data_IF_538122821760
#
_entry.id   IF_538122821760
#
_cell.length_a   1.000
_cell.length_b   1.000
_cell.length_c   1.000
_cell.angle_alpha   90.00
_cell.angle_beta   90.00
_cell.angle_gamma   90.00
#
_symmetry.space_group_name_H-M   'P 1'
#
loop_
_entity.id
_entity.type
_entity.pdbx_description
1 polymer ?
#
# COMPACT_ATOMS: atom_id res chain seq x y z
N UNK A 1 -14.18 10.21 12.51
CA UNK A 1 -14.75 10.48 13.72
C UNK A 1 -13.31 10.48 14.37
N UNK A 2 -12.73 11.39 15.07
CA UNK A 2 -11.44 11.73 15.71
C UNK A 2 -10.19 12.37 14.95
N UNK A 3 -10.28 13.09 14.01
CA UNK A 3 -9.95 14.12 13.94
C UNK A 3 -9.50 15.29 14.10
N UNK A 4 -9.40 15.48 15.90
CA UNK A 4 -9.11 16.03 16.33
C UNK A 4 -7.57 16.25 16.74
N UNK A 5 -6.95 17.41 16.44
CA UNK A 5 -5.54 17.94 15.98
C UNK A 5 -4.87 18.06 17.38
N UNK A 6 -5.53 17.64 18.34
CA UNK A 6 -5.05 17.72 19.66
C UNK A 6 -4.69 16.06 20.18
N UNK A 7 -6.06 15.16 19.65
CA UNK A 7 -5.88 13.92 19.86
C UNK A 7 -4.56 13.47 19.20
N UNK A 8 -4.46 13.66 17.52
CA UNK A 8 -3.62 13.08 16.88
C UNK A 8 -2.10 13.38 17.40
N UNK A 9 -1.93 14.97 17.64
CA UNK A 9 -0.43 15.60 18.28
C UNK A 9 -0.57 14.56 19.72
N UNK A 10 -1.32 14.56 20.81
CA UNK A 10 -0.94 13.82 21.63
C UNK A 10 -0.67 12.12 21.60
N UNK A 11 -1.57 11.52 20.46
CA UNK A 11 -0.96 10.07 20.57
C UNK A 11 -0.14 9.95 19.63
N UNK A 12 0.54 11.13 18.60
CA UNK A 12 1.94 10.98 18.01
C UNK A 12 1.39 9.97 16.59
N UNK A 13 0.13 10.37 16.34
CA UNK A 13 -0.46 9.89 15.04
C UNK A 13 -0.17 10.72 13.83
N UNK A 14 0.38 9.95 13.13
CA UNK A 14 0.41 11.18 11.63
C UNK A 14 -0.43 11.46 10.50
N UNK A 15 -0.72 13.09 10.80
CA UNK A 15 -1.79 13.33 10.01
C UNK A 15 -1.38 13.22 8.33
N UNK A 16 -2.06 13.17 7.60
CA UNK A 16 -2.35 13.65 6.36
C UNK A 16 -1.82 14.97 5.69
N UNK A 17 -1.60 16.04 6.75
CA UNK A 17 -1.06 17.26 6.95
C UNK A 17 0.32 17.50 6.02
N UNK A 18 0.79 16.57 6.55
CA UNK A 18 2.47 16.16 6.26
C UNK A 18 2.66 16.02 5.10
N UNK A 19 1.50 15.78 3.73
CA UNK A 19 1.34 15.86 2.48
C UNK A 19 0.76 16.62 1.82
N UNK A 20 1.22 17.16 0.56
CA UNK A 20 0.71 18.14 0.04
C UNK A 20 0.15 17.54 -1.42
N UNK A 21 1.01 16.55 -1.93
CA UNK A 21 0.23 15.56 -2.84
C UNK A 21 0.13 14.45 -2.51
N UNK A 22 -0.31 13.31 -2.44
CA UNK A 22 -0.51 11.60 -1.98
C UNK A 22 0.40 11.01 -3.18
N UNK A 23 -0.56 10.87 -4.01
CA UNK A 23 -0.62 9.55 -5.32
C UNK A 23 -1.19 9.84 -6.55
N UNK A 24 -0.83 9.52 -7.50
CA UNK A 24 -1.32 9.09 -8.76
C UNK A 24 -1.37 11.38 -9.17
N UNK A 25 0.05 11.57 -9.33
CA UNK A 25 -0.59 13.02 -9.21
C UNK A 25 -0.08 13.61 -10.59
N UNK A 26 0.09 13.04 -11.86
CA UNK A 26 0.43 13.33 -13.22
C UNK A 26 -0.44 13.95 -13.72
N UNK A 27 -1.26 13.86 -13.65
CA UNK A 27 -2.95 14.76 -14.15
C UNK A 27 -2.99 15.44 -13.14
N UNK A 28 -3.11 15.50 -12.02
CA UNK A 28 -3.32 16.67 -11.39
C UNK A 28 -1.76 18.04 -11.38
N UNK A 29 -1.24 17.37 -11.68
CA UNK A 29 0.29 18.49 -12.00
C UNK A 29 0.27 18.89 -13.42
N UNK A 30 -0.43 18.33 -14.75
CA UNK A 30 -0.02 18.36 -16.26
C UNK A 30 -1.57 18.12 -16.50
N UNK A 31 -2.61 18.66 -16.25
CA UNK A 31 -4.17 18.44 -16.07
C UNK A 31 -3.86 18.06 -18.11
N UNK A 32 -5.17 17.14 -18.25
CA UNK A 32 -5.29 16.58 -20.01
C UNK A 32 -6.28 17.52 -20.75
N UNK A 33 -7.36 17.78 -19.84
CA UNK A 33 -8.29 18.73 -19.90
C UNK A 33 -7.75 20.39 -20.51
N UNK A 34 -6.08 20.66 -19.98
CA UNK A 34 -5.99 22.00 -20.16
C UNK A 34 -5.08 22.14 -21.08
N UNK A 35 -4.00 20.86 -21.44
CA UNK A 35 -3.03 20.68 -22.27
C UNK A 35 -3.18 19.76 -23.30
N UNK A 36 -3.96 18.99 -22.91
CA UNK A 36 -3.86 17.38 -23.83
C UNK A 36 -4.11 17.87 -25.50
N UNK A 37 -4.68 19.15 -25.52
CA UNK A 37 -5.75 19.75 -26.87
C UNK A 37 -4.53 20.27 -27.64
N UNK A 38 -3.65 20.88 -27.04
CA UNK A 38 -2.95 22.03 -27.67
C UNK A 38 -1.45 21.55 -27.41
N UNK A 39 -0.89 20.68 -26.28
CA UNK A 39 0.26 20.09 -26.28
C UNK A 39 0.21 18.44 -26.13
N UNK A 40 0.05 17.89 -26.61
CA UNK A 40 -0.17 16.48 -27.08
C UNK A 40 0.76 15.24 -26.70
N UNK A 41 2.63 16.37 -27.19
CA UNK A 41 3.34 15.76 -26.58
C UNK A 41 4.20 15.89 -24.96
N UNK A 42 2.94 15.86 -24.14
CA UNK A 42 3.43 16.16 -22.85
C UNK A 42 2.99 14.85 -22.24
N UNK A 43 2.39 13.72 -23.18
CA UNK A 43 1.70 12.86 -22.40
C UNK A 43 2.45 11.75 -23.54
N UNK A 44 2.17 10.51 -23.03
CA UNK A 44 2.59 9.48 -23.25
C UNK A 44 2.48 8.76 -25.28
N UNK A 45 3.74 8.57 -26.06
CA UNK A 45 3.74 8.12 -26.94
C UNK A 45 3.30 6.62 -27.03
N UNK A 46 2.78 6.15 -27.18
CA UNK A 46 2.26 4.80 -26.93
C UNK A 46 1.93 4.30 -28.93
N UNK A 47 2.34 2.76 -28.77
CA UNK A 47 2.06 2.25 -30.52
C UNK A 47 2.22 3.58 -31.76
N UNK A 48 2.72 4.00 -31.81
CA UNK A 48 2.81 5.63 -32.50
C UNK A 48 2.24 6.89 -32.25
N UNK A 49 1.32 6.30 -31.20
CA UNK A 49 0.24 7.55 -31.09
C UNK A 49 0.22 8.63 -29.49
N UNK A 50 0.09 9.73 -29.37
CA UNK A 50 0.05 10.35 -28.45
C UNK A 50 -1.83 9.98 -27.53
N UNK A 51 -1.29 9.72 -26.49
CA UNK A 51 -2.76 9.10 -25.24
C UNK A 51 -2.36 10.03 -24.51
N UNK A 52 -3.40 11.48 -24.53
CA UNK A 52 -3.27 12.23 -23.58
C UNK A 52 -4.17 12.02 -22.09
N UNK A 53 -4.63 10.97 -21.94
CA UNK A 53 -5.66 10.36 -20.80
C UNK A 53 -4.36 9.29 -20.30
N UNK A 54 -3.27 9.08 -20.10
CA UNK A 54 -2.46 7.95 -19.77
C UNK A 54 -1.60 8.41 -18.60
N UNK A 55 0.26 8.49 -19.35
CA UNK A 55 1.00 8.96 -18.79
C UNK A 55 1.48 10.42 -19.42
N UNK A 56 2.66 10.93 -18.71
CA UNK A 56 3.64 12.18 -19.16
C UNK A 56 4.65 11.42 -20.03
N UNK A 57 4.98 12.30 -21.39
CA UNK A 57 6.65 12.13 -21.70
C UNK A 57 7.97 12.51 -20.84
N UNK A 58 8.11 11.69 -19.20
CA UNK A 58 9.04 12.36 -18.58
C UNK A 58 10.28 12.99 -19.46
N UNK A 59 10.67 12.81 -20.76
CA UNK A 59 11.54 13.47 -21.62
C UNK A 59 11.30 14.65 -22.33
N UNK A 60 9.99 14.74 -21.89
CA UNK A 60 9.51 16.37 -22.47
C UNK A 60 9.82 17.65 -21.41
N UNK A 61 10.91 18.48 -22.15
CA UNK A 61 11.48 19.07 -20.97
C UNK A 61 10.17 21.10 -20.73
N UNK A 62 9.18 21.14 -21.66
CA UNK A 62 8.68 21.94 -21.66
C UNK A 62 7.12 21.10 -20.79
N UNK A 63 6.97 20.47 -20.46
CA UNK A 63 6.31 19.99 -19.81
C UNK A 63 6.81 19.60 -18.25
N UNK A 64 8.16 19.14 -18.18
CA UNK A 64 8.58 19.47 -16.84
C UNK A 64 8.49 20.99 -16.40
N UNK A 65 8.67 22.01 -17.06
CA UNK A 65 8.67 23.31 -16.77
C UNK A 65 7.29 24.02 -16.04
N UNK A 66 6.29 22.84 -17.02
CA UNK A 66 4.65 22.96 -16.55
C UNK A 66 4.43 22.38 -15.41
N UNK A 67 5.06 21.41 -14.55
CA UNK A 67 4.79 20.72 -13.64
C UNK A 67 5.50 21.13 -12.59
N UNK A 68 6.89 21.39 -12.74
CA UNK A 68 7.76 22.58 -11.78
C UNK A 68 6.86 23.78 -11.05
N UNK A 69 6.64 24.17 -11.92
CA UNK A 69 5.39 25.64 -12.02
C UNK A 69 4.27 25.53 -11.28
N UNK A 70 3.56 24.33 -11.24
CA UNK A 70 2.57 24.15 -11.00
C UNK A 70 2.73 23.12 -9.61
N UNK A 71 3.32 22.56 -9.18
CA UNK A 71 4.29 22.36 -8.30
C UNK A 71 4.35 23.24 -7.26
N UNK A 72 5.08 23.86 -7.69
CA UNK A 72 5.72 25.47 -6.87
C UNK A 72 4.63 26.20 -6.42
N UNK A 73 3.65 26.05 -7.14
CA UNK A 73 2.64 26.69 -6.76
C UNK A 73 1.69 26.13 -5.18
N UNK A 74 1.71 24.90 -5.66
CA UNK A 74 1.04 24.13 -4.39
C UNK A 74 1.36 23.96 -3.43
N UNK A 75 3.16 24.06 -3.02
CA UNK A 75 4.10 23.84 -2.44
C UNK A 75 3.58 25.51 -1.73
N UNK A 76 3.69 26.59 -2.25
CA UNK A 76 3.75 27.73 -1.66
C UNK A 76 2.41 28.20 -0.69
N UNK A 77 1.09 27.73 -1.23
CA UNK A 77 0.03 27.26 -1.21
C UNK A 77 -0.34 26.61 0.59
N UNK A 78 0.87 25.80 0.56
CA UNK A 78 1.00 24.93 1.88
C UNK A 78 2.52 24.35 2.06
N UNK A 79 3.20 25.33 2.59
CA UNK A 79 4.34 25.49 2.74
C UNK A 79 4.77 24.56 4.19
N UNK A 80 3.64 24.06 4.76
CA UNK A 80 3.91 23.04 5.98
C UNK A 80 3.80 21.80 5.55
N UNK A 81 3.39 21.50 4.24
CA UNK A 81 3.68 19.95 3.75
C UNK A 81 5.15 19.66 3.67
N UNK A 82 5.26 18.59 3.93
CA UNK A 82 6.66 18.24 3.87
C UNK A 82 6.91 17.19 2.74
N UNK A 83 5.89 16.17 2.11
CA UNK A 83 6.13 15.37 1.61
C UNK A 83 5.26 15.55 -0.10
N UNK A 84 5.53 15.35 -1.04
CA UNK A 84 4.95 15.81 -2.37
C UNK A 84 5.18 14.72 -3.45
N UNK A 85 4.16 14.29 -3.80
CA UNK A 85 3.99 13.37 -4.49
C UNK A 85 4.43 13.46 -6.17
N UNK A 86 5.14 12.97 -6.86
CA UNK A 86 5.16 13.04 -8.34
C UNK A 86 5.28 11.63 -8.78
N UNK A 87 4.27 11.48 -9.34
CA UNK A 87 3.98 9.95 -9.23
C UNK A 87 3.17 9.41 -10.30
N UNK A 88 3.35 8.55 -11.14
CA UNK A 88 2.77 8.49 -12.39
C UNK A 88 0.63 7.59 -11.82
N UNK A 89 -0.02 8.04 -12.98
CA UNK A 89 -1.53 7.60 -12.96
C UNK A 89 -1.22 6.37 -12.70
N UNK A 90 -2.82 5.62 -12.35
CA UNK A 90 -3.28 4.34 -12.08
C UNK A 90 -3.56 3.51 -13.41
N UNK A 91 -2.35 3.57 -14.03
CA UNK A 91 -2.36 2.51 -15.31
C UNK A 91 -0.52 2.40 -15.78
N UNK A 92 -0.38 1.24 -16.39
CA UNK A 92 0.88 0.98 -17.39
C UNK A 92 1.30 1.89 -18.90
N UNK A 93 0.21 2.44 -19.26
CA UNK A 93 0.76 3.14 -20.07
C UNK A 93 1.56 4.18 -20.39
N UNK A 94 2.67 4.00 -19.96
CA UNK A 94 3.65 4.81 -19.84
C UNK A 94 4.99 4.85 -21.70
N UNK A 95 5.29 6.60 -21.50
CA UNK A 95 5.78 6.92 -22.71
C UNK A 95 6.77 5.58 -23.22
N UNK A 96 6.22 5.70 -24.95
CA UNK A 96 7.28 4.76 -25.33
C UNK A 96 7.84 5.51 -26.62
N UNK A 97 8.01 6.69 -26.68
CA UNK A 97 9.40 7.34 -27.20
C UNK A 97 10.86 7.36 -27.15
N UNK A 98 11.45 7.68 -28.71
CA UNK A 98 12.73 7.47 -28.42
C UNK A 98 13.55 7.59 -26.95
N UNK A 99 13.59 9.26 -26.69
CA UNK A 99 14.34 9.61 -25.51
C UNK A 99 13.77 8.52 -24.29
N UNK A 100 12.52 8.38 -23.69
CA UNK A 100 12.13 7.94 -22.80
C UNK A 100 12.65 6.59 -22.78
N UNK A 101 12.54 5.43 -23.92
CA UNK A 101 12.71 4.61 -24.27
C UNK A 101 14.93 4.37 -24.00
N UNK A 102 15.09 5.56 -24.70
CA UNK A 102 16.91 5.82 -24.02
C UNK A 102 17.04 5.58 -22.66
N UNK A 103 16.17 6.39 -22.02
CA UNK A 103 16.38 6.38 -20.58
C UNK A 103 16.10 5.27 -19.69
N UNK A 104 15.27 4.69 -20.35
CA UNK A 104 15.15 3.56 -19.51
C UNK A 104 16.05 2.28 -20.03
N UNK A 105 16.94 2.21 -20.60
CA UNK A 105 17.59 1.40 -21.52
C UNK A 105 18.90 1.78 -20.85
N UNK A 106 18.96 2.78 -20.78
CA UNK A 106 20.10 3.48 -19.92
C UNK A 106 20.73 3.42 -17.96
N UNK A 107 18.82 2.92 -17.64
CA UNK A 107 18.81 2.74 -16.33
C UNK A 107 18.46 1.01 -15.93
N UNK A 108 18.78 0.13 -17.09
CA UNK A 108 18.55 -0.96 -16.57
C UNK A 108 17.50 -1.78 -17.25
N UNK A 109 16.94 -0.98 -18.52
CA UNK A 109 16.22 -1.73 -19.09
C UNK A 109 14.65 -1.61 -18.24
N UNK A 110 14.63 -0.89 -17.60
CA UNK A 110 13.23 -1.04 -17.01
C UNK A 110 12.54 0.61 -16.96
N UNK A 111 11.55 0.34 -16.79
CA UNK A 111 10.70 2.12 -17.29
C UNK A 111 10.80 2.90 -15.55
N UNK A 112 10.90 2.24 -14.18
CA UNK A 112 11.45 3.04 -13.55
C UNK A 112 12.63 3.96 -13.21
N UNK A 113 13.63 3.69 -14.56
CA UNK A 113 14.74 4.31 -15.00
C UNK A 113 14.36 5.91 -15.47
N UNK A 114 12.95 5.77 -15.72
CA UNK A 114 12.94 7.01 -16.62
C UNK A 114 12.10 8.13 -15.56
N UNK A 115 11.17 7.28 -14.58
CA UNK A 115 10.83 7.70 -13.22
C UNK A 115 11.61 8.11 -12.29
N UNK A 116 13.01 7.13 -12.00
CA UNK A 116 13.94 7.89 -11.10
C UNK A 116 14.61 9.30 -11.41
N UNK A 117 14.81 9.18 -13.19
CA UNK A 117 15.64 9.81 -13.49
C UNK A 117 14.90 11.14 -13.42
N UNK A 118 13.26 11.35 -13.64
CA UNK A 118 12.08 12.36 -13.61
C UNK A 118 12.05 13.24 -12.16
N UNK A 119 12.36 12.16 -11.44
CA UNK A 119 11.96 12.52 -10.26
C UNK A 119 13.05 13.48 -9.53
N UNK A 120 13.96 12.83 -10.11
CA UNK A 120 15.39 13.57 -9.27
C UNK A 120 15.53 14.53 -10.13
N UNK A 121 14.94 14.83 -10.96
CA UNK A 121 15.23 16.37 -11.82
C UNK A 121 14.69 16.97 -10.62
N UNK A 122 13.12 16.71 -10.60
CA UNK A 122 11.96 17.32 -10.11
C UNK A 122 12.99 17.66 -8.12
N UNK A 123 13.06 17.01 -8.20
CA UNK A 123 13.28 16.96 -6.54
C UNK A 123 15.11 18.04 -6.36
N UNK A 124 15.47 18.22 -7.15
CA UNK A 124 16.53 19.27 -7.34
C UNK A 124 16.05 20.50 -7.35
N UNK A 125 14.71 20.83 -7.82
CA UNK A 125 13.79 22.15 -7.88
C UNK A 125 13.17 22.37 -6.40
N UNK A 126 13.50 21.38 -5.60
CA UNK A 126 12.78 21.46 -4.30
C UNK A 126 13.36 21.11 -3.32
N UNK A 127 15.09 21.55 -2.82
CA UNK A 127 15.59 21.02 -2.13
C UNK A 127 15.26 20.72 -0.58
N UNK A 128 14.10 21.94 -0.06
CA UNK A 128 13.76 21.65 1.04
C UNK A 128 12.32 20.46 1.68
N UNK A 129 11.88 20.14 0.34
CA UNK A 129 11.09 18.97 0.32
C UNK A 129 11.01 17.55 -0.33
N UNK A 130 10.42 16.66 0.40
CA UNK A 130 10.55 15.31 0.26
C UNK A 130 9.42 15.32 -0.93
N UNK A 131 10.17 14.62 -2.12
CA UNK A 131 9.13 14.30 -3.49
C UNK A 131 9.42 13.14 -3.71
N UNK A 132 8.14 12.67 -3.46
CA UNK A 132 7.74 10.82 -3.29
C UNK A 132 7.11 10.38 -5.12
N UNK A 133 7.45 9.02 -5.00
CA UNK A 133 7.30 8.34 -6.74
C UNK A 133 6.99 6.93 -6.09
N UNK A 134 6.14 6.08 -6.98
CA UNK A 134 5.51 5.44 -6.87
C UNK A 134 6.51 4.13 -7.58
N UNK A 135 6.92 3.37 -6.83
CA UNK A 135 7.46 2.28 -7.77
C UNK A 135 6.65 0.53 -7.52
N UNK A 136 5.87 0.87 -8.48
CA UNK A 136 4.10 0.61 -8.90
C UNK A 136 4.16 -0.02 -9.59
N UNK A 137 3.44 -1.46 -10.14
CA UNK A 137 3.14 -1.91 -11.17
C UNK A 137 4.86 -2.55 -12.27
N UNK A 138 4.56 -1.66 -13.24
CA UNK A 138 5.40 -1.60 -14.40
C UNK A 138 6.56 -0.50 -14.03
N UNK A 139 6.72 0.10 -12.91
CA UNK A 139 8.03 1.10 -12.49
C UNK A 139 8.39 0.16 -11.29
N UNK A 140 7.91 -0.58 -10.82
CA UNK A 140 8.06 -1.89 -9.44
C UNK A 140 9.64 -2.31 -8.87
N UNK A 141 9.94 -2.75 -10.54
CA UNK A 141 11.22 -3.56 -10.35
C UNK A 141 12.58 -1.82 -10.18
N UNK A 142 13.83 -2.29 -9.57
CA UNK A 142 14.44 -1.18 -9.54
C UNK A 142 15.11 -0.72 -10.48
N UNK A 143 15.48 0.57 -10.67
CA UNK A 143 16.42 1.20 -11.71
C UNK A 143 17.76 0.45 -10.90
N UNK A 144 19.13 0.93 -12.55
CA UNK A 144 20.50 0.45 -12.40
C UNK A 144 21.10 1.75 -13.04
N UNK A 145 22.41 1.92 -12.37
CA UNK A 145 22.78 2.62 -12.85
C UNK A 145 22.77 4.20 -12.50
N UNK A 146 21.88 4.58 -11.63
CA UNK A 146 21.19 5.68 -11.59
C UNK A 146 21.49 5.87 -10.13
N UNK A 147 21.91 7.03 -9.30
CA UNK A 147 21.88 7.40 -7.70
C UNK A 147 20.37 8.36 -7.31
N UNK A 148 19.89 8.03 -6.50
CA UNK A 148 18.54 8.83 -6.00
C UNK A 148 18.85 9.99 -5.34
N UNK A 149 18.37 11.02 -5.27
CA UNK A 149 18.75 12.13 -4.87
C UNK A 149 17.83 12.40 -2.95
N UNK A 150 19.23 12.81 -2.51
CA UNK A 150 18.43 12.34 -1.02
C UNK A 150 17.46 12.81 -0.17
N UNK A 151 16.48 13.79 -0.91
CA UNK A 151 15.34 14.14 -0.88
C UNK A 151 13.84 13.40 -1.57
N UNK A 152 14.64 11.75 -2.15
CA UNK A 152 13.55 11.55 -2.87
C UNK A 152 13.30 10.22 -2.08
N UNK A 153 11.86 10.01 -1.70
CA UNK A 153 10.94 8.81 -1.16
C UNK A 153 11.04 7.87 -2.55
N UNK A 154 10.42 6.93 -1.79
CA UNK A 154 10.17 5.60 -3.17
C UNK A 154 9.13 5.39 -1.91
N UNK A 155 8.15 5.24 -2.76
CA UNK A 155 6.72 4.27 -2.40
C UNK A 155 6.65 3.17 -3.05
N UNK A 156 7.00 1.79 -2.21
CA UNK A 156 7.22 0.97 -3.54
C UNK A 156 5.79 -0.18 -2.57
N UNK A 157 5.45 -0.51 -3.82
CA UNK A 157 3.96 -1.09 -3.50
C UNK A 157 3.67 -2.68 -3.84
N UNK A 158 3.73 -3.63 -3.13
CA UNK A 158 3.23 -5.08 -3.06
C UNK A 158 1.77 -5.35 -3.50
N UNK A 159 1.34 -4.58 -4.48
CA UNK A 159 -0.53 -4.80 -5.00
C UNK A 159 -0.47 -6.37 -5.80
N UNK A 160 0.46 -6.93 -6.09
CA UNK A 160 0.69 -8.38 -6.92
C UNK A 160 0.86 -9.12 -6.03
N UNK A 161 1.08 -9.04 -4.63
CA UNK A 161 1.73 -10.21 -3.77
C UNK A 161 0.24 -10.55 -3.47
N UNK A 162 0.68 -12.17 -2.76
CA UNK A 162 -0.43 -12.43 -2.17
C UNK A 162 -0.29 -12.95 -0.21
N UNK A 163 -1.06 -13.04 0.23
CA UNK A 163 -1.56 -12.67 1.56
C UNK A 163 -1.46 -14.20 2.60
N UNK A 164 -1.92 -15.24 2.38
CA UNK A 164 -2.09 -16.50 2.48
C UNK A 164 -0.64 -17.15 3.86
N UNK A 165 0.53 -16.15 3.77
CA UNK A 165 1.46 -16.30 3.81
C UNK A 165 2.74 -15.13 3.84
N UNK A 166 3.63 -14.82 4.87
CA UNK A 166 4.00 -13.57 4.78
C UNK A 166 5.13 -13.21 3.20
N UNK A 167 5.31 -12.11 3.07
CA UNK A 167 5.27 -11.73 1.61
C UNK A 167 6.99 -12.25 1.14
N UNK A 168 7.52 -12.11 2.31
CA UNK A 168 9.12 -12.83 1.52
C UNK A 168 8.88 -14.38 1.38
N UNK A 169 7.69 -15.19 1.72
CA UNK A 169 7.37 -16.71 1.68
C UNK A 169 6.62 -16.95 0.27
N UNK A 170 5.93 -15.55 0.03
CA UNK A 170 4.94 -15.56 -1.41
C UNK A 170 5.22 -15.03 -2.51
N UNK A 171 5.94 -13.72 -2.89
CA UNK A 171 6.48 -13.02 -3.54
C UNK A 171 7.88 -13.14 -3.35
N UNK A 172 9.32 -13.93 -4.07
CA UNK A 172 10.47 -13.60 -4.45
C UNK A 172 11.06 -12.05 -5.14
N UNK A 173 9.69 -12.19 -6.13
CA UNK A 173 9.83 -11.32 -6.68
C UNK A 173 9.71 -9.85 -6.23
N UNK A 174 8.94 -9.72 -5.47
CA UNK A 174 8.68 -8.03 -4.43
C UNK A 174 9.84 -8.33 -3.65
N UNK A 175 10.51 -9.03 -2.81
CA UNK A 175 11.30 -9.42 -1.67
C UNK A 175 12.57 -8.90 -2.44
N UNK A 176 13.10 -9.54 -3.62
CA UNK A 176 14.30 -8.90 -4.56
C UNK A 176 14.01 -7.34 -5.20
N UNK A 177 12.64 -7.04 -5.18
CA UNK A 177 12.67 -5.46 -5.84
C UNK A 177 13.14 -4.41 -3.99
N UNK A 178 12.35 -4.87 -3.23
CA UNK A 178 12.49 -4.49 -1.66
C UNK A 178 13.80 -4.31 -1.83
N UNK A 179 14.51 -5.34 -1.47
CA UNK A 179 16.01 -5.58 -1.49
C UNK A 179 17.21 -4.71 -2.19
N UNK A 180 16.86 -4.41 -3.76
CA UNK A 180 17.22 -3.86 -4.31
C UNK A 180 16.96 -2.12 -4.06
N UNK A 181 15.90 -2.00 -3.96
CA UNK A 181 15.34 -0.80 -3.52
C UNK A 181 15.90 0.10 -2.00
N UNK A 182 16.07 -1.02 -1.34
CA UNK A 182 16.55 -0.68 -0.03
C UNK A 182 18.85 -0.37 -0.17
N UNK A 183 19.06 -1.17 -1.58
CA UNK A 183 20.67 -0.65 -1.85
C UNK A 183 20.75 0.81 -2.13
N UNK A 184 19.72 1.16 -3.06
CA UNK A 184 19.87 2.99 -3.59
C UNK A 184 19.07 4.04 -2.85
N UNK A 185 18.24 3.64 -1.77
CA UNK A 185 17.61 4.74 -1.46
C UNK A 185 17.72 4.37 0.37
N UNK A 186 17.45 5.56 0.96
CA UNK A 186 17.42 5.79 2.81
C UNK A 186 15.96 5.53 2.88
N UNK A 187 15.49 6.23 2.05
CA UNK A 187 14.31 6.74 2.15
C UNK A 187 12.65 5.99 1.83
N UNK A 188 12.32 4.68 2.27
CA UNK A 188 11.32 3.69 1.77
C UNK A 188 9.92 3.87 2.40
N UNK A 189 8.96 4.25 2.16
CA UNK A 189 7.55 3.74 2.33
C UNK A 189 7.26 2.93 1.78
N UNK A 190 7.11 1.42 2.60
CA UNK A 190 5.91 0.70 1.64
C UNK A 190 4.31 0.88 1.45
N UNK A 191 3.90 0.90 0.41
CA UNK A 191 2.22 0.48 0.91
C UNK A 191 1.97 -1.22 0.82
N UNK A 192 1.66 -0.89 1.58
CA UNK A 192 1.10 -2.77 2.35
C UNK A 192 -0.64 -2.98 1.80
N UNK A 193 -1.43 -3.89 1.48
CA UNK A 193 -2.73 -3.83 1.08
C UNK A 193 -3.17 -5.40 2.11
N UNK A 194 -3.94 -5.01 3.10
CA UNK A 194 -4.76 -5.76 4.09
C UNK A 194 -5.65 -6.39 3.53
N UNK A 195 -6.64 -5.91 2.91
CA UNK A 195 -7.80 -6.16 2.88
C UNK A 195 -8.21 -6.93 1.49
N UNK A 196 -9.84 -7.49 1.64
CA UNK A 196 -10.39 -8.37 0.11
C UNK A 196 -10.79 -6.64 -0.58
N UNK A 197 -10.49 -6.26 -1.62
CA UNK A 197 -10.96 -5.56 -2.01
C UNK A 197 -12.18 -5.41 -3.22
N UNK A 198 -12.50 -6.80 -3.63
CA UNK A 198 -13.71 -6.97 -4.34
C UNK A 198 -14.89 -7.52 -3.40
N UNK A 199 -14.49 -8.01 -2.23
CA UNK A 199 -15.31 -7.90 -1.14
C UNK A 199 -15.16 -7.70 0.31
N UNK A 200 -15.56 -6.48 1.00
CA UNK A 200 -14.74 -6.33 2.07
C UNK A 200 -15.05 -6.99 3.31
N UNK A 201 -16.13 -7.55 3.17
CA UNK A 201 -16.95 -8.09 4.46
C UNK A 201 -16.99 -9.81 4.09
N UNK A 202 -15.83 -9.89 3.22
CA UNK A 202 -16.11 -11.75 3.08
C UNK A 202 -14.44 -11.77 3.96
N UNK A 203 -14.14 -13.40 4.79
CA UNK A 203 -13.33 -13.75 5.12
C UNK A 203 -11.95 -13.36 4.65
N UNK A 204 -10.82 -12.93 5.24
CA UNK A 204 -9.73 -12.68 4.92
C UNK A 204 -8.48 -12.79 5.60
N UNK A 205 -8.51 -14.00 6.02
CA UNK A 205 -7.49 -14.35 6.79
C UNK A 205 -6.21 -14.46 6.96
N UNK A 206 -5.99 -13.06 6.90
CA UNK A 206 -3.60 -12.47 6.92
C UNK A 206 -3.32 -12.03 7.78
N UNK A 207 -4.82 -12.78 8.76
CA UNK A 207 -3.54 -11.16 10.68
C UNK A 207 -2.40 -12.24 11.20
N UNK A 208 -2.13 -12.94 10.59
CA UNK A 208 -0.89 -13.71 11.19
C UNK A 208 0.38 -13.40 10.02
N UNK A 209 -0.03 -13.20 9.01
CA UNK A 209 0.94 -12.45 8.14
C UNK A 209 1.67 -11.30 8.29
N UNK A 210 0.82 -10.17 8.85
CA UNK A 210 0.91 -8.84 8.99
C UNK A 210 2.49 -8.64 10.22
N UNK A 211 2.48 -8.98 11.03
CA UNK A 211 3.87 -8.79 12.13
C UNK A 211 5.20 -9.34 11.53
N UNK A 212 5.25 -10.72 10.87
CA UNK A 212 6.23 -10.71 10.01
C UNK A 212 6.47 -10.34 8.88
N UNK A 213 5.83 -9.05 8.20
CA UNK A 213 5.89 -8.52 7.12
C UNK A 213 6.47 -7.25 7.36
N UNK A 214 5.74 -6.53 8.33
CA UNK A 214 5.96 -5.87 9.00
C UNK A 214 7.88 -5.52 9.80
N UNK A 215 8.10 -6.99 10.40
CA UNK A 215 9.79 -7.07 10.80
C UNK A 215 10.50 -6.94 9.42
N UNK A 216 10.05 -8.12 8.37
CA UNK A 216 10.78 -8.26 7.24
C UNK A 216 10.74 -6.26 6.62
N UNK A 217 10.14 -5.56 6.41
CA UNK A 217 10.09 -3.95 5.92
C UNK A 217 11.25 -3.35 7.10
N UNK A 218 10.84 -4.00 8.05
CA UNK A 218 11.76 -2.81 9.36
C UNK A 218 13.41 -3.32 8.62
N UNK A 219 13.98 -4.86 8.73
CA UNK A 219 15.09 -5.44 8.32
C UNK A 219 15.48 -5.36 6.49
N UNK A 220 14.46 -4.53 5.78
CA UNK A 220 15.19 -4.49 4.46
C UNK A 220 15.08 -2.38 4.30
N UNK A 221 15.95 -1.60 5.22
CA UNK A 221 15.43 -0.54 5.41
C UNK A 221 14.20 0.56 5.15
N UNK A 222 13.10 -0.48 5.48
CA UNK A 222 11.89 0.82 5.01
C UNK A 222 11.70 1.07 6.77
N UNK A 223 11.73 2.55 6.61
CA UNK A 223 10.80 3.77 7.69
C UNK A 223 9.78 4.19 7.58
N UNK A 224 9.23 3.86 6.71
CA UNK A 224 7.27 4.08 6.61
C UNK A 224 6.80 3.39 5.97
N UNK A 225 5.04 2.79 6.78
CA UNK A 225 4.26 2.29 6.01
C UNK A 225 2.86 2.69 5.70
N UNK A 226 2.52 2.56 4.68
CA UNK A 226 1.30 2.60 4.58
C UNK A 226 -0.13 1.36 4.71
N UNK A 227 -0.39 1.21 5.97
CA UNK A 227 -0.79 -0.17 5.50
C UNK A 227 -2.28 -0.42 4.94
N UNK A 228 -2.54 0.14 4.21
CA UNK A 228 -4.10 -0.49 3.73
C UNK A 228 -5.09 -0.92 4.53
N UNK A 229 -6.28 -0.57 4.68
CA UNK A 229 -7.35 -1.30 5.58
C UNK A 229 -8.62 0.30 5.63
N UNK A 230 -9.76 -0.97 5.47
CA UNK A 230 -10.69 -0.38 5.47
C UNK A 230 -11.19 -0.01 7.00
N UNK A 231 -10.44 0.02 8.09
CA UNK A 231 -10.92 -0.15 9.41
C UNK A 231 -12.18 -0.85 9.37
N UNK A 232 -13.50 -0.32 10.56
CA UNK A 232 -14.26 -0.78 10.51
C UNK A 232 -15.82 -1.47 9.51
N UNK A 233 -15.10 -1.26 8.36
CA UNK A 233 -15.69 -1.67 6.90
C UNK A 233 -15.76 -2.66 6.39
N UNK A 234 -14.96 -3.82 7.26
CA UNK A 234 -14.22 -4.87 6.80
C UNK A 234 -14.24 -5.93 7.73
N UNK A 235 -14.20 -7.52 7.27
CA UNK A 235 -14.05 -8.39 8.36
C UNK A 235 -13.13 -8.12 9.01
N UNK A 236 -13.14 -8.30 10.43
CA UNK A 236 -12.14 -7.90 11.65
C UNK A 236 -11.80 -6.77 11.35
N UNK A 237 -12.16 -5.61 10.30
CA UNK A 237 -11.65 -4.84 10.19
C UNK A 237 -10.96 -4.02 11.71
N UNK A 238 -11.82 -3.88 12.37
CA UNK A 238 -11.36 -3.37 14.45
C UNK A 238 -10.08 -3.84 14.96
N UNK A 239 -10.09 -5.63 15.01
CA UNK A 239 -9.22 -6.14 14.88
C UNK A 239 -7.45 -5.76 14.55
N UNK A 240 -7.83 -5.85 12.99
CA UNK A 240 -6.58 -5.83 12.33
C UNK A 240 -6.35 -4.18 11.94
N UNK A 241 -7.29 -3.41 12.56
CA UNK A 241 -6.12 -1.66 12.44
C UNK A 241 -5.92 -1.63 14.00
N UNK A 242 -6.37 -2.46 14.45
CA UNK A 242 -5.51 -2.17 16.13
C UNK A 242 -4.72 -3.42 16.08
N UNK A 243 -4.23 -4.38 15.28
CA UNK A 243 -2.73 -5.27 15.55
C UNK A 243 -2.34 -4.52 14.83
N UNK A 244 -2.24 -3.46 13.39
CA UNK A 244 -1.37 -2.88 12.85
C UNK A 244 -1.05 -1.66 13.73
N UNK A 245 -1.73 -1.02 14.10
CA UNK A 245 -1.61 0.04 14.34
C UNK A 245 -0.61 0.04 15.96
N UNK A 246 -0.68 -1.06 16.92
CA UNK A 246 0.40 -1.56 17.68
C UNK A 246 1.65 -1.81 16.88
N UNK A 247 1.51 -3.27 15.75
CA UNK A 247 2.85 -3.51 15.11
C UNK A 247 3.74 -2.24 14.27
N UNK A 248 2.69 -1.41 14.41
CA UNK A 248 3.46 0.18 13.21
C UNK A 248 4.49 1.24 14.56
N UNK A 249 3.40 0.93 15.91
CA UNK A 249 4.81 1.44 16.76
C UNK A 249 5.60 0.57 17.52
N UNK A 250 5.53 -0.18 17.43
CA UNK A 250 6.49 -1.45 17.65
C UNK A 250 6.32 -2.90 17.24
N UNK A 251 7.36 -2.85 16.16
CA UNK A 251 7.25 -4.29 15.37
C UNK A 251 7.88 -5.42 15.88
N UNK A 252 8.16 -5.28 17.47
CA UNK A 252 9.00 -6.10 18.03
C UNK A 252 7.70 -7.11 19.05
N UNK A 253 6.73 -6.39 19.22
CA UNK A 253 5.64 -6.75 19.81
C UNK A 253 4.91 -8.15 19.68
N UNK A 254 4.35 -9.38 20.36
CA UNK A 254 4.12 -10.19 19.74
C UNK A 254 2.47 -10.52 19.16
N UNK A 255 2.38 -10.64 18.14
CA UNK A 255 1.08 -10.26 16.95
C UNK A 255 -0.32 -11.19 17.95
N UNK A 256 0.28 -12.22 18.76
CA UNK A 256 -0.76 -13.23 19.24
C UNK A 256 -1.24 -12.51 20.61
N UNK A 257 -0.48 -11.78 21.23
CA UNK A 257 -0.51 -11.18 22.77
C UNK A 257 -1.38 -9.86 22.49
N UNK A 258 -1.12 -9.40 21.07
CA UNK A 258 -2.00 -8.23 20.90
C UNK A 258 -3.39 -8.48 20.31
N UNK A 259 -3.34 -9.48 19.83
CA UNK A 259 -4.90 -10.21 19.03
C UNK A 259 -5.80 -10.60 20.34
N UNK A 260 -5.35 -11.39 21.43
CA UNK A 260 -5.92 -11.89 22.84
C UNK A 260 -6.21 -10.24 23.43
N UNK A 261 -5.43 -9.44 23.49
CA UNK A 261 -5.62 -7.88 24.23
C UNK A 261 -6.86 -7.75 23.67
N UNK A 262 -7.07 -7.55 23.00
CA UNK A 262 -8.33 -6.81 21.58
C UNK A 262 -9.20 -7.65 21.94
N UNK A 263 -9.07 -8.80 21.73
CA UNK A 263 -10.39 -9.85 21.86
C UNK A 263 -10.83 -9.88 23.03
N UNK A 264 -10.27 -9.72 24.13
CA UNK A 264 -10.51 -9.67 25.62
C UNK A 264 -11.18 -8.35 25.75
N UNK A 265 -10.67 -7.00 25.31
CA UNK A 265 -11.21 -5.89 25.82
C UNK A 265 -12.52 -5.78 25.13
N UNK A 266 -12.98 -6.41 23.62
CA UNK A 266 -13.90 -6.04 22.91
C UNK A 266 -14.50 -6.90 22.81
N UNK A 267 -14.69 -8.29 23.25
CA UNK A 267 -15.51 -9.29 22.95
C UNK A 267 -15.62 -10.12 24.19
N UNK A 268 -15.08 -9.57 25.56
CA UNK A 268 -15.52 -9.83 26.51
C UNK A 268 -15.23 -11.74 26.75
N UNK A 269 -16.72 -12.21 27.25
CA UNK A 269 -16.65 -14.00 27.30
C UNK A 269 -16.75 -14.47 25.96
N UNK A 270 -16.91 -13.66 25.12
CA UNK A 270 -16.68 -14.41 23.39
C UNK A 270 -15.57 -14.94 23.08
N UNK A 271 -14.35 -13.72 23.70
CA UNK A 271 -12.91 -13.73 23.22
C UNK A 271 -12.38 -15.24 22.49
N UNK A 272 -12.72 -16.47 23.42
CA UNK A 272 -12.24 -17.76 23.26
C UNK A 272 -12.74 -18.07 21.70
N UNK A 273 -13.61 -17.75 21.48
CA UNK A 273 -14.72 -18.67 20.51
C UNK A 273 -14.31 -17.39 18.91
N UNK A 274 -14.14 -16.32 19.51
CA UNK A 274 -13.13 -15.80 18.43
C UNK A 274 -11.97 -15.88 17.81
N UNK A 275 -11.02 -16.51 18.98
CA UNK A 275 -9.83 -16.78 18.98
C UNK A 275 -9.54 -17.93 18.09
N UNK A 276 -10.59 -18.89 18.15
CA UNK A 276 -10.43 -19.93 18.09
C UNK A 276 -11.39 -19.69 16.39
N UNK A 277 -12.34 -19.09 15.95
CA UNK A 277 -12.63 -18.53 14.66
C UNK A 277 -11.43 -18.30 13.92
N UNK A 278 -10.44 -17.75 14.11
CA UNK A 278 -9.34 -16.75 13.68
C UNK A 278 -8.38 -17.86 13.46
N UNK A 279 -8.17 -18.73 13.99
CA UNK A 279 -7.07 -20.13 14.29
C UNK A 279 -7.49 -21.04 13.44
N UNK A 280 -8.90 -21.24 13.65
CA UNK A 280 -9.35 -22.57 12.48
C UNK A 280 -9.50 -21.76 11.50
N UNK A 281 -9.99 -20.39 10.95
CA UNK A 281 -9.65 -19.97 9.09
C UNK A 281 -8.35 -19.79 9.32
N UNK A 282 -7.24 -19.46 9.82
CA UNK A 282 -6.06 -19.61 9.39
C UNK A 282 -5.62 -21.29 9.02
N UNK A 283 -5.92 -22.00 9.98
CA UNK A 283 -5.59 -23.52 9.43
C UNK A 283 -5.99 -24.22 8.54
N UNK A 284 -6.96 -23.87 8.01
CA UNK A 284 -8.18 -24.08 7.15
C UNK A 284 -7.48 -23.84 5.59
N UNK A 285 -7.00 -22.15 5.77
CA UNK A 285 -6.22 -21.69 4.52
C UNK A 285 -4.84 -22.43 4.30
N UNK A 286 -3.99 -22.66 5.28
CA UNK A 286 -2.80 -23.64 4.98
C UNK A 286 -2.97 -24.87 4.86
N UNK A 287 -4.14 -25.35 5.25
CA UNK A 287 -4.21 -27.06 4.56
C UNK A 287 -4.25 -27.78 3.57
N UNK A 288 -4.32 -26.83 2.21
CA UNK A 288 -3.97 -26.66 1.25
C UNK A 288 -3.47 -25.69 -0.01
N UNK A 289 -2.73 -25.63 -0.89
CA UNK A 289 -2.27 -24.15 -1.61
C UNK A 289 -3.28 -23.78 -1.55
N UNK A 290 -3.31 -22.27 -1.26
CA UNK A 290 -4.25 -21.49 -1.75
C UNK A 290 -3.88 -19.91 -1.89
N UNK A 291 -4.52 -19.24 -2.77
CA UNK A 291 -3.90 -17.76 -3.23
C UNK A 291 -4.46 -16.74 -2.86
N UNK A 292 -4.04 -16.56 -1.45
CA UNK A 292 -5.22 -15.25 -0.81
C UNK A 292 -4.74 -13.92 -1.49
N UNK A 293 -5.75 -13.66 -2.74
CA UNK A 293 -5.29 -12.43 -3.24
C UNK A 293 -6.63 -11.13 -3.15
N UNK A 294 -5.87 -9.93 -2.90
CA UNK A 294 -6.92 -8.70 -2.73
C UNK A 294 -7.99 -8.73 -3.77
N UNK A 295 -7.35 -9.48 -4.71
CA UNK A 295 -9.10 -9.15 -5.87
C UNK A 295 -9.52 -10.16 -6.28
N UNK A 296 -8.99 -11.27 -5.55
CA UNK A 296 -9.86 -12.73 -5.31
C UNK A 296 -11.57 -12.88 -5.30
N UNK A 297 -12.17 -13.66 -5.89
CA UNK A 297 -13.53 -13.91 -5.86
C UNK A 297 -13.88 -14.77 -4.20
N UNK A 298 -14.60 -14.64 -3.30
CA UNK A 298 -14.53 -15.10 -2.29
C UNK A 298 -15.04 -16.67 -2.57
N UNK A 299 -15.63 -17.17 -3.89
CA UNK A 299 -16.32 -18.15 -4.53
C UNK A 299 -14.74 -19.15 -4.56
N UNK A 300 -13.90 -18.45 -5.36
CA UNK A 300 -12.45 -19.25 -4.70
C UNK A 300 -12.11 -20.01 -4.02
N UNK A 301 -12.77 -19.64 -2.88
CA UNK A 301 -11.84 -20.50 -1.01
C UNK A 301 -13.02 -21.52 -0.75
N UNK A 302 -14.28 -21.58 -2.12
CA UNK A 302 -14.99 -22.76 -1.78
C UNK A 302 -14.86 -24.81 -1.14
N UNK A 303 -13.78 -24.64 -1.56
CA UNK A 303 -12.88 -25.95 -1.44
C UNK A 303 -11.64 -25.64 -0.94
N UNK A 304 -11.55 -24.65 0.00
CA UNK A 304 -10.42 -24.47 1.01
C UNK A 304 -10.81 -23.84 2.46
N UNK A 305 -10.36 -22.79 3.06
CA UNK A 305 -11.26 -22.40 4.02
C UNK A 305 -13.09 -21.39 4.27
N UNK A 306 -13.36 -21.54 3.27
CA UNK A 306 -14.74 -21.39 2.66
C UNK A 306 -15.28 -22.71 2.19
N UNK A 307 -15.02 -23.71 2.54
CA UNK A 307 -15.94 -25.02 2.30
C UNK A 307 -16.90 -25.33 3.12
N UNK A 308 -17.82 -25.80 2.52
CA UNK A 308 -19.34 -26.41 3.28
C UNK A 308 -18.81 -26.95 5.13
N UNK A 309 -18.18 -27.88 4.68
CA UNK A 309 -17.96 -28.69 6.46
C UNK A 309 -17.23 -27.00 7.04
N UNK A 310 -15.97 -26.91 6.34
CA UNK A 310 -15.38 -24.83 7.69
C UNK A 310 -16.54 -24.01 8.13
N UNK A 311 -17.34 -23.50 7.05
CA UNK A 311 -18.23 -23.10 7.32
C UNK A 311 -19.78 -23.44 8.39
N UNK A 312 -20.03 -24.73 8.26
CA UNK A 312 -20.69 -25.45 9.87
C UNK A 312 -19.86 -25.43 10.93
N UNK A 313 -18.34 -25.40 11.12
CA UNK A 313 -17.48 -25.52 11.72
C UNK A 313 -17.65 -23.98 12.56
N UNK A 314 -17.53 -22.86 11.67
CA UNK A 314 -17.45 -21.40 12.08
C UNK A 314 -18.66 -21.02 12.55
N UNK A 315 -19.77 -21.74 11.96
CA UNK A 315 -20.90 -21.59 12.87
C UNK A 315 -21.44 -22.28 13.84
N UNK A 316 -20.54 -23.47 14.37
CA UNK A 316 -21.20 -23.94 15.61
C UNK A 316 -20.17 -23.28 16.70
N UNK A 317 -18.93 -22.47 16.34
CA UNK A 317 -17.86 -21.90 17.12
C UNK A 317 -19.10 -20.56 17.38
N UNK A 318 -19.62 -19.77 16.52
CA UNK A 318 -20.76 -18.73 16.78
C UNK A 318 -21.84 -19.12 17.27
N UNK A 319 -22.76 -20.36 17.62
CA UNK A 319 -23.81 -20.78 17.75
C UNK A 319 -23.35 -20.79 19.77
N UNK A 320 -22.24 -21.46 19.78
CA UNK A 320 -21.46 -21.79 21.00
C UNK A 320 -21.75 -20.50 21.93
N UNK A 321 -21.03 -19.58 21.22
CA UNK A 321 -21.24 -17.95 21.40
C UNK A 321 -22.37 -17.56 22.47
N UNK A 322 -23.24 -17.54 21.51
CA UNK A 322 -25.11 -16.91 21.84
C UNK A 322 -25.69 -17.73 23.09
N UNK A 323 -25.34 -19.14 23.24
CA UNK A 323 -25.30 -20.00 24.59
C UNK A 323 -25.03 -19.37 25.46
N UNK A 324 -23.93 -19.04 25.88
CA UNK A 324 -23.36 -18.20 27.15
C UNK A 324 -24.16 -17.28 27.65
N UNK A 325 -24.17 -16.04 26.49
CA UNK A 325 -25.21 -14.80 26.46
C UNK A 325 -26.80 -14.82 27.10
N UNK A 326 -27.39 -15.84 26.59
CA UNK A 326 -28.57 -16.40 27.41
C UNK A 326 -28.33 -16.37 28.79
N UNK A 327 -27.81 -17.58 28.79
CA UNK A 327 -27.18 -18.06 30.56
C UNK A 327 -27.06 -16.80 31.58
N UNK A 328 -26.56 -15.16 31.02
CA UNK A 328 -25.57 -14.71 32.32
C UNK A 328 -26.88 -13.46 31.99
N UNK A 329 -27.60 -13.35 31.31
CA UNK A 329 -29.37 -12.79 31.31
C UNK A 329 -30.45 -13.21 31.84
N UNK A 330 -30.43 -14.44 32.07
CA UNK A 330 -31.33 -15.05 33.18
C UNK A 330 -30.92 -15.35 34.54
N UNK A 331 -29.84 -14.94 35.12
CA UNK A 331 -29.30 -14.81 36.55
C UNK A 331 -29.56 -13.41 36.82
N UNK A 332 -30.31 -12.81 36.35
CA UNK A 332 -30.22 -11.43 36.65
C UNK A 332 -31.79 -10.59 37.34
#
# INVERSE_FOLDING_TARGET
EGRDSEYADWNKLSSRDSWGLFVHTFEVLVPPEKYGKSNPEYYSLIDGERNVVTQLCLSNEEMFDVLVTDLRKRINENPKAKYWSVSQNDNDKYCQCGPCTKLNKKYGNVPSGSIVWFTNKVAREFPDKIISTLAYWYTRVAPKNIEIEPNVNIMLCNIESTREKPVFDTDPAFTKDLQDWGKMSKDILIWDYNIQFANPISPFPNLHTIGPNIKFYRENNVNALFMQATGNKAELGQLRSYLISKLMWDPDADDNEIIDEFLGGYYGPAAEYMREYIDRMREALTETPFRLFIFGDPRDAINNYLSAEKISLYHSISVSYTHLRAHETDSH
#
